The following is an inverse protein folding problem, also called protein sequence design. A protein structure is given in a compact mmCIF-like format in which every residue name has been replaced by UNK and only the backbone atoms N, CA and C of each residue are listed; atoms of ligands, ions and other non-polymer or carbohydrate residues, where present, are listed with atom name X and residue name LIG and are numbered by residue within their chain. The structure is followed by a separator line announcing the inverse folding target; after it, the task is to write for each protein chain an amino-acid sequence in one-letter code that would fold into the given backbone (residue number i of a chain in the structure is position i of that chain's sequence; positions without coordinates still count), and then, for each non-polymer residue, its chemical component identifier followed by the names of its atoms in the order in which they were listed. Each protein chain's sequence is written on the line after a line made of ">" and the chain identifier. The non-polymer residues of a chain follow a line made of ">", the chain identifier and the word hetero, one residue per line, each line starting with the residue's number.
data_IF_462967164627
#
_entry.id   IF_462967164627
#
_cell.length_a   1.000
_cell.length_b   1.000
_cell.length_c   1.000
_cell.angle_alpha   90.00
_cell.angle_beta   90.00
_cell.angle_gamma   90.00
#
_symmetry.space_group_name_H-M   'P 1'
#
loop_
_entity.id
_entity.type
_entity.pdbx_description
1 polymer ?
#
# COMPACT_ATOMS: atom_id res chain seq x y z
N UNK A 1 9.44 16.55 -37.30
CA UNK A 1 8.18 15.90 -37.35
C UNK A 1 9.01 14.33 -36.94
N UNK A 2 9.10 13.92 -37.78
CA UNK A 2 9.29 12.08 -37.61
C UNK A 2 9.91 11.62 -36.23
N UNK A 3 11.15 12.73 -35.77
CA UNK A 3 11.83 12.16 -34.94
C UNK A 3 11.28 12.36 -33.34
N UNK A 4 10.41 13.66 -33.40
CA UNK A 4 9.31 13.63 -32.27
C UNK A 4 8.15 13.06 -32.12
N UNK A 5 7.31 12.10 -33.47
CA UNK A 5 6.48 11.04 -33.52
C UNK A 5 7.38 9.83 -32.75
N UNK A 6 8.68 9.63 -33.39
CA UNK A 6 9.44 8.34 -32.50
C UNK A 6 9.35 8.23 -31.36
N UNK A 7 9.92 9.48 -30.76
CA UNK A 7 10.19 9.78 -28.99
C UNK A 7 8.58 10.00 -28.69
N UNK A 8 7.35 10.03 -29.10
CA UNK A 8 6.12 9.82 -28.81
C UNK A 8 5.56 8.55 -28.50
N UNK A 9 6.24 7.76 -29.33
CA UNK A 9 6.06 6.37 -29.76
C UNK A 9 6.46 5.53 -28.67
N UNK A 10 8.01 5.84 -28.43
CA UNK A 10 8.53 5.20 -27.25
C UNK A 10 8.48 5.58 -25.94
N UNK A 11 7.83 7.11 -25.55
CA UNK A 11 7.24 7.20 -24.22
C UNK A 11 5.74 6.38 -24.46
N UNK A 12 4.95 6.16 -24.96
CA UNK A 12 4.05 4.95 -25.00
C UNK A 12 4.28 3.91 -24.79
N UNK A 13 4.99 3.31 -25.93
CA UNK A 13 5.71 1.90 -25.18
C UNK A 13 6.05 1.83 -24.06
N UNK A 14 7.08 3.01 -23.17
CA UNK A 14 7.27 2.57 -22.49
C UNK A 14 6.58 2.81 -20.97
N UNK A 15 5.41 3.73 -21.23
CA UNK A 15 4.48 3.92 -20.10
C UNK A 15 3.48 2.25 -20.01
N UNK A 16 2.91 1.90 -21.22
CA UNK A 16 2.25 0.28 -21.56
C UNK A 16 3.37 -0.56 -21.01
N UNK A 17 4.54 -0.85 -21.35
CA UNK A 17 5.53 -1.99 -20.70
C UNK A 17 5.54 -1.86 -18.97
N UNK A 18 5.73 -0.62 -18.37
CA UNK A 18 5.86 -0.61 -17.15
C UNK A 18 4.67 -0.65 -16.25
N UNK A 19 3.50 -0.08 -16.84
CA UNK A 19 2.03 0.55 -16.22
C UNK A 19 1.71 -0.98 -16.34
N UNK A 20 1.16 -1.80 -17.16
CA UNK A 20 0.32 -2.66 -17.59
C UNK A 20 1.40 -4.11 -17.58
N UNK A 21 2.13 -4.16 -18.97
CA UNK A 21 2.49 -5.53 -19.14
C UNK A 21 3.22 -6.07 -18.57
N UNK A 22 3.99 -5.93 -17.91
CA UNK A 22 5.34 -6.10 -16.72
C UNK A 22 4.30 -6.22 -15.23
N UNK A 23 3.62 -5.38 -14.92
CA UNK A 23 2.09 -5.95 -14.25
C UNK A 23 1.75 -7.23 -14.01
N UNK A 24 1.22 -7.12 -15.26
CA UNK A 24 -0.08 -8.11 -15.54
C UNK A 24 0.65 -9.58 -15.52
N UNK A 25 1.86 -9.37 -16.31
CA UNK A 25 2.74 -10.96 -16.32
C UNK A 25 3.47 -11.51 -14.70
N UNK A 26 3.76 -10.70 -14.15
CA UNK A 26 3.82 -10.81 -12.58
C UNK A 26 2.63 -11.10 -11.69
N UNK A 27 1.68 -10.96 -12.54
CA UNK A 27 0.40 -11.68 -11.13
C UNK A 27 -0.61 -12.58 -11.80
N UNK A 28 0.25 -12.98 -13.02
CA UNK A 28 -0.49 -14.24 -13.62
C UNK A 28 0.85 -15.41 -13.43
N UNK A 29 1.87 -14.61 -12.38
CA UNK A 29 3.26 -16.11 -12.90
C UNK A 29 3.66 -16.42 -13.35
N UNK A 30 4.02 -15.72 -14.58
CA UNK A 30 4.15 -15.97 -15.93
C UNK A 30 5.82 -17.05 -16.06
N UNK A 31 5.71 -18.36 -16.48
CA UNK A 31 6.91 -18.64 -16.48
C UNK A 31 7.57 -18.14 -17.12
N UNK A 32 7.93 -16.69 -17.77
CA UNK A 32 9.16 -15.91 -18.18
C UNK A 32 10.30 -16.11 -17.48
N UNK A 33 9.40 -16.20 -16.15
CA UNK A 33 10.40 -15.85 -14.63
C UNK A 33 10.11 -16.83 -14.02
N UNK A 34 11.52 -17.19 -13.41
CA UNK A 34 11.36 -18.56 -11.98
C UNK A 34 10.81 -18.14 -10.70
N UNK A 35 11.05 -16.45 -10.79
CA UNK A 35 9.92 -15.99 -9.68
C UNK A 35 10.32 -14.56 -9.91
N UNK A 36 9.09 -13.72 -9.93
CA UNK A 36 8.50 -12.27 -10.23
C UNK A 36 8.98 -11.71 -8.60
N UNK A 37 10.00 -11.15 -8.49
CA UNK A 37 10.55 -10.57 -7.16
C UNK A 37 9.22 -9.18 -6.89
N UNK A 38 8.67 -8.47 -7.65
CA UNK A 38 8.14 -7.26 -7.57
C UNK A 38 6.94 -7.57 -8.66
N UNK A 39 5.60 -6.52 -7.85
CA UNK A 39 4.23 -6.89 -8.86
C UNK A 39 3.78 -5.24 -8.99
N UNK A 40 4.36 -4.29 -8.80
CA UNK A 40 4.00 -2.80 -8.91
C UNK A 40 4.68 -2.16 -9.68
N UNK A 41 4.60 -1.56 -10.65
CA UNK A 41 4.35 -0.22 -11.81
C UNK A 41 5.62 0.42 -11.32
N UNK A 42 5.87 1.18 -10.49
CA UNK A 42 7.40 1.80 -10.02
C UNK A 42 8.51 1.00 -9.70
N UNK A 43 7.80 -0.36 -9.13
CA UNK A 43 9.26 -1.30 -8.94
C UNK A 43 9.82 -1.75 -10.06
N UNK A 44 8.79 -2.10 -11.44
CA UNK A 44 9.71 -2.33 -12.45
C UNK A 44 10.66 -0.79 -13.03
N UNK A 45 9.46 -0.10 -13.36
CA UNK A 45 9.91 1.08 -13.59
C UNK A 45 11.38 1.18 -13.14
N UNK A 46 11.50 1.38 -11.89
CA UNK A 46 13.12 1.85 -11.40
C UNK A 46 14.09 0.24 -11.28
N UNK A 47 13.44 -0.67 -11.40
CA UNK A 47 14.76 -1.78 -11.77
C UNK A 47 15.19 -1.47 -13.12
N UNK A 48 14.12 -1.47 -14.13
CA UNK A 48 14.59 -1.10 -15.41
C UNK A 48 15.73 0.15 -15.58
N UNK A 49 14.75 1.18 -14.92
CA UNK A 49 15.99 2.60 -14.80
C UNK A 49 17.60 2.38 -14.82
N UNK A 50 17.46 1.48 -13.40
CA UNK A 50 18.83 1.68 -12.47
C UNK A 50 19.86 0.57 -13.52
N UNK A 51 19.38 -0.37 -14.03
CA UNK A 51 20.23 -0.89 -15.32
C UNK A 51 20.00 -0.53 -16.48
N UNK A 52 19.51 -0.16 -16.81
CA UNK A 52 19.38 0.80 -18.38
C UNK A 52 20.16 1.91 -18.07
N UNK A 53 20.14 3.04 -17.34
CA UNK A 53 20.59 4.48 -17.23
C UNK A 53 21.11 4.53 -16.11
N UNK A 54 20.99 3.97 -14.85
CA UNK A 54 22.00 4.24 -13.85
C UNK A 54 23.27 3.53 -13.67
N UNK A 55 23.22 2.24 -14.75
CA UNK A 55 24.33 0.96 -14.24
C UNK A 55 24.33 0.73 -12.74
N UNK A 56 25.29 1.77 -12.43
CA UNK A 56 25.89 1.35 -11.27
C UNK A 56 25.42 1.57 -10.18
N UNK A 57 25.31 3.02 -10.07
CA UNK A 57 24.34 4.04 -9.51
C UNK A 57 22.59 3.85 -9.63
N UNK A 58 22.00 4.24 -8.60
CA UNK A 58 20.19 4.99 -8.69
C UNK A 58 20.11 5.66 -9.95
N UNK A 59 19.33 5.73 -10.96
CA UNK A 59 19.03 6.26 -12.26
C UNK A 59 18.55 7.90 -12.18
N UNK A 60 17.99 7.97 -10.71
CA UNK A 60 18.09 9.99 -10.12
C UNK A 60 19.20 10.64 -10.10
N UNK A 61 20.33 9.80 -9.87
CA UNK A 61 21.91 10.62 -9.81
C UNK A 61 22.39 10.71 -11.17
N UNK A 62 21.60 10.12 -12.01
CA UNK A 62 22.30 10.35 -13.98
C UNK A 62 21.19 11.04 -14.39
N UNK A 63 19.80 10.82 -14.30
CA UNK A 63 18.85 11.82 -14.80
C UNK A 63 18.04 12.86 -14.15
N UNK A 64 17.28 14.04 -14.08
CA UNK A 64 16.40 14.38 -13.61
C UNK A 64 15.06 13.82 -13.22
N UNK A 65 14.15 13.63 -12.39
CA UNK A 65 12.79 12.98 -12.42
C UNK A 65 11.79 14.27 -13.39
N UNK A 66 10.81 14.02 -14.16
CA UNK A 66 10.69 12.48 -14.34
C UNK A 66 11.40 11.88 -15.33
N UNK A 67 11.57 10.49 -14.99
CA UNK A 67 12.72 10.39 -16.50
C UNK A 67 12.27 10.12 -17.93
N UNK A 68 11.30 9.98 -17.84
CA UNK A 68 10.51 9.90 -19.32
C UNK A 68 10.37 11.35 -19.74
N UNK A 69 10.79 12.50 -19.53
CA UNK A 69 10.97 13.98 -20.02
C UNK A 69 12.41 14.26 -20.11
N UNK A 70 13.37 13.55 -19.93
CA UNK A 70 14.57 13.72 -19.08
C UNK A 70 15.44 12.55 -19.99
N UNK A 71 14.79 11.50 -20.42
CA UNK A 71 15.96 10.03 -21.34
C UNK A 71 16.10 10.69 -22.36
N UNK A 72 17.39 10.59 -23.22
CA UNK A 72 17.40 10.18 -24.78
C UNK A 72 16.73 9.37 -25.03
N UNK A 73 16.77 9.56 -26.78
CA UNK A 73 16.37 8.37 -27.58
C UNK A 73 16.65 6.72 -27.13
N UNK A 74 18.23 6.48 -26.90
CA UNK A 74 18.98 5.88 -26.99
C UNK A 74 18.51 5.14 -25.32
N UNK A 75 18.21 6.02 -24.50
CA UNK A 75 18.29 5.78 -23.31
C UNK A 75 16.68 4.99 -23.25
N UNK A 76 15.56 5.34 -23.18
CA UNK A 76 14.33 5.05 -23.67
C UNK A 76 14.18 3.97 -24.78
N UNK A 77 15.02 3.36 -25.47
CA UNK A 77 15.12 2.32 -26.50
C UNK A 77 15.60 1.42 -25.81
N UNK A 78 16.65 1.40 -24.84
CA UNK A 78 17.34 0.45 -23.97
C UNK A 78 16.30 0.30 -23.47
N UNK A 79 15.53 1.43 -22.45
CA UNK A 79 15.17 0.53 -21.27
C UNK A 79 13.65 -0.03 -21.56
N UNK A 80 12.84 0.54 -23.21
CA UNK A 80 12.05 -0.80 -23.27
C UNK A 80 12.69 -2.13 -24.04
N UNK A 81 13.63 -2.20 -24.17
CA UNK A 81 14.17 -3.11 -24.58
C UNK A 81 14.86 -4.45 -23.61
N UNK A 82 15.29 -4.19 -22.49
CA UNK A 82 15.42 -4.34 -21.48
C UNK A 82 14.41 -4.97 -20.79
N UNK A 83 13.24 -4.00 -20.49
CA UNK A 83 12.01 -4.32 -20.20
C UNK A 83 10.82 -5.65 -20.67
N UNK A 84 10.82 -5.95 -22.21
CA UNK A 84 10.66 -6.57 -23.48
C UNK A 84 11.71 -7.93 -23.05
N UNK A 85 12.92 -7.86 -22.41
CA UNK A 85 13.79 -9.20 -22.00
C UNK A 85 13.36 -9.52 -21.35
N UNK A 86 12.98 -8.68 -20.10
CA UNK A 86 12.46 -8.99 -18.80
C UNK A 86 11.11 -9.90 -18.79
N UNK A 87 10.33 -9.64 -19.55
CA UNK A 87 8.66 -9.88 -20.09
C UNK A 87 8.83 -11.28 -20.86
N UNK A 88 10.36 -11.68 -21.80
CA UNK A 88 10.15 -12.45 -21.94
C UNK A 88 11.03 -14.00 -21.84
N UNK A 89 11.77 -13.45 -20.40
CA UNK A 89 12.76 -14.55 -19.80
C UNK A 89 14.09 -14.14 -19.92
N UNK A 90 14.28 -13.10 -21.38
CA UNK A 90 15.68 -13.12 -21.58
C UNK A 90 16.57 -12.64 -20.90
N UNK A 91 16.49 -11.90 -19.80
CA UNK A 91 16.70 -11.20 -18.57
C UNK A 91 16.63 -11.67 -17.20
N UNK A 92 17.06 -11.86 -16.01
CA UNK A 92 17.05 -11.74 -15.10
C UNK A 92 16.06 -10.95 -14.04
N UNK A 93 15.08 -10.89 -13.35
CA UNK A 93 14.27 -9.97 -13.35
C UNK A 93 14.92 -9.66 -11.68
N UNK A 94 15.01 -11.45 -10.83
CA UNK A 94 15.59 -11.25 -9.52
C UNK A 94 17.16 -10.66 -9.54
N UNK A 95 17.79 -10.99 -10.56
CA UNK A 95 18.98 -10.25 -10.57
C UNK A 95 19.37 -8.79 -10.69
N UNK A 96 18.26 -8.08 -11.78
CA UNK A 96 17.69 -6.54 -11.55
C UNK A 96 17.74 -6.20 -10.59
N UNK A 97 16.78 -6.70 -9.53
CA UNK A 97 16.28 -6.52 -8.82
C UNK A 97 17.31 -5.76 -7.44
N UNK A 98 17.92 -7.21 -7.42
CA UNK A 98 19.22 -7.37 -6.21
C UNK A 98 20.19 -6.34 -6.69
N UNK A 99 20.85 -6.28 -7.95
CA UNK A 99 21.58 -4.71 -8.21
C UNK A 99 21.03 -4.00 -7.92
N UNK A 100 19.88 -3.20 -8.43
CA UNK A 100 19.06 -2.37 -8.13
C UNK A 100 19.09 -1.84 -6.56
N UNK A 101 18.73 -2.98 -6.09
CA UNK A 101 19.10 -2.07 -4.37
C UNK A 101 20.06 -2.37 -3.39
N UNK A 102 21.14 -2.96 -4.15
CA UNK A 102 22.37 -2.80 -3.96
C UNK A 102 22.87 -1.31 -3.84
N UNK A 103 23.02 -1.28 -5.35
CA UNK A 103 23.10 0.07 -5.60
C UNK A 103 22.64 1.65 -4.83
N UNK A 104 21.20 1.04 -3.91
CA UNK A 104 20.64 1.83 -3.32
C UNK A 104 21.17 1.42 -2.04
N UNK A 105 22.00 1.15 -1.63
CA UNK A 105 22.50 0.57 0.01
C UNK A 105 21.39 -0.51 0.87
N UNK A 106 20.41 -0.98 -0.10
CA UNK A 106 19.58 -1.68 0.71
C UNK A 106 19.67 -3.19 0.51
N UNK A 107 20.90 -3.63 1.36
CA UNK A 107 21.30 -5.05 1.08
C UNK A 107 20.02 -6.19 1.10
N UNK A 108 19.38 -6.85 0.58
CA UNK A 108 18.53 -8.36 0.88
C UNK A 108 19.90 -9.30 1.38
N UNK A 109 19.52 -9.88 2.24
CA UNK A 109 20.59 -11.04 2.56
C UNK A 109 20.62 -11.73 1.26
N UNK A 110 22.18 -12.02 0.88
CA UNK A 110 21.90 -12.93 -0.13
C UNK A 110 22.25 -14.79 -0.11
N UNK A 111 21.47 -15.70 -0.37
CA UNK A 111 21.87 -17.05 0.26
C UNK A 111 22.96 -17.45 0.51
N UNK A 112 23.79 -18.22 1.00
CA UNK A 112 24.59 -19.32 1.02
C UNK A 112 24.54 -20.10 1.21
N UNK A 113 25.35 -21.34 -0.17
CA UNK A 113 25.38 -22.11 -0.38
C UNK A 113 25.70 -23.06 0.93
N UNK A 114 25.05 -24.16 0.86
CA UNK A 114 25.20 -25.60 1.54
C UNK A 114 27.09 -25.76 2.70
N UNK A 115 25.86 -26.47 3.48
CA UNK A 115 26.62 -27.65 4.12
C UNK A 115 26.69 -28.63 5.36
N UNK A 116 25.58 -29.33 5.64
CA UNK A 116 25.49 -29.96 7.08
C UNK A 116 24.35 -30.11 7.64
N UNK A 117 23.45 -30.67 8.33
CA UNK A 117 22.95 -32.30 7.42
C UNK A 117 21.38 -31.75 8.00
N UNK A 118 20.30 -32.00 7.03
CA UNK A 118 19.06 -31.86 6.84
C UNK A 118 18.31 -32.65 8.61
N UNK A 119 17.49 -31.75 9.14
CA UNK A 119 16.92 -32.29 10.03
C UNK A 119 15.44 -32.20 9.55
N UNK A 120 15.03 -33.14 8.83
CA UNK A 120 14.35 -33.51 7.96
C UNK A 120 12.71 -32.93 8.69
N UNK A 121 12.29 -32.02 8.95
CA UNK A 121 11.11 -31.42 9.14
C UNK A 121 9.80 -31.59 8.10
N UNK A 122 8.77 -32.42 8.52
CA UNK A 122 8.12 -32.66 7.61
C UNK A 122 6.80 -31.43 6.90
N UNK A 123 6.50 -31.57 5.50
CA UNK A 123 5.74 -30.88 5.03
C UNK A 123 4.29 -31.23 6.03
N UNK A 124 3.84 -29.86 6.42
CA UNK A 124 2.05 -29.84 7.01
C UNK A 124 2.56 -28.00 6.58
N UNK A 125 1.48 -27.96 6.42
CA UNK A 125 0.22 -26.44 5.55
C UNK A 125 1.00 -25.44 5.89
N UNK A 126 1.37 -24.50 5.00
CA UNK A 126 2.35 -23.38 5.07
C UNK A 126 0.07 -22.50 4.98
N UNK A 127 -0.15 -21.86 6.21
CA UNK A 127 -1.67 -21.17 6.34
C UNK A 127 -1.18 -19.84 5.05
N UNK A 128 -1.87 -20.22 3.87
CA UNK A 128 -2.64 -19.09 2.99
C UNK A 128 -3.29 -17.43 3.58
N UNK A 129 -3.41 -16.75 3.59
CA UNK A 129 -3.63 -15.17 4.44
C UNK A 129 -5.49 -15.32 4.64
N UNK A 130 -6.10 -16.57 4.42
CA UNK A 130 -6.84 -17.04 4.83
C UNK A 130 -7.59 -17.65 6.34
N UNK A 131 -6.39 -17.02 7.09
CA UNK A 131 -7.10 -17.59 8.42
C UNK A 131 -8.18 -16.33 9.80
N UNK A 132 -7.89 -15.23 9.31
CA UNK A 132 -8.58 -14.15 9.89
C UNK A 132 -10.43 -13.53 9.35
N UNK A 133 -10.76 -13.84 8.29
CA UNK A 133 -12.14 -14.31 7.36
C UNK A 133 -12.49 -15.60 8.06
N UNK A 134 -13.52 -15.98 9.14
CA UNK A 134 -14.52 -16.75 8.54
C UNK A 134 -15.52 -16.47 7.80
N UNK A 135 -16.07 -17.22 7.42
CA UNK A 135 -17.57 -17.73 6.24
C UNK A 135 -18.67 -16.77 7.02
N UNK A 136 -19.24 -15.98 6.31
CA UNK A 136 -20.68 -15.24 6.97
C UNK A 136 -21.45 -16.02 7.87
N UNK A 137 -22.15 -15.67 8.67
CA UNK A 137 -22.89 -16.43 9.11
C UNK A 137 -24.34 -16.48 8.42
N UNK A 138 -25.47 -17.23 8.04
CA UNK A 138 -26.49 -17.64 7.18
C UNK A 138 -27.37 -16.06 8.09
N UNK A 139 -28.05 -15.55 6.74
CA UNK A 139 -28.63 -13.99 6.99
C UNK A 139 -30.01 -14.58 7.65
N UNK A 140 -30.27 -13.58 8.53
CA UNK A 140 -31.72 -13.48 9.60
C UNK A 140 -32.76 -12.82 8.20
N UNK A 141 -33.81 -14.01 7.87
CA UNK A 141 -34.76 -13.28 7.42
C UNK A 141 -35.58 -11.89 7.57
N UNK A 142 -36.56 -11.48 7.13
CA UNK A 142 -37.04 -10.26 6.98
C UNK A 142 -37.71 -9.47 7.97
N UNK A 143 -37.68 -8.57 7.90
CA UNK A 143 -38.10 -7.11 9.02
C UNK A 143 -39.17 -6.98 9.38
N UNK A 144 -40.11 -6.58 11.00
CA UNK A 144 -40.91 -5.90 11.33
C UNK A 144 -40.80 -4.76 11.00
N UNK A 145 -41.68 -4.06 11.22
CA UNK A 145 -41.70 -2.76 10.71
C UNK A 145 -41.34 -1.36 12.32
N UNK A 146 -40.54 -0.19 12.03
CA UNK A 146 -40.71 0.58 12.79
C UNK A 146 -41.84 1.41 13.15
N UNK A 147 -41.99 1.50 14.31
CA UNK A 147 -42.86 3.25 14.47
C UNK A 147 -42.65 4.33 14.41
N UNK A 148 -43.23 4.79 13.10
CA UNK A 148 -42.65 6.51 13.23
C UNK A 148 -42.89 7.48 14.75
N UNK A 149 -42.11 8.10 15.46
CA UNK A 149 -42.86 9.10 15.98
C UNK A 149 -41.50 10.46 15.74
N UNK A 150 -41.81 11.86 14.72
CA UNK A 150 -41.55 12.59 14.53
C UNK A 150 -40.92 13.54 15.70
N UNK A 151 -40.08 14.17 15.93
CA UNK A 151 -39.65 15.12 17.02
C UNK A 151 -38.07 15.32 16.74
N UNK A 152 -37.90 16.67 16.86
CA UNK A 152 -36.45 17.62 16.82
C UNK A 152 -35.73 17.19 18.17
N UNK A 153 -34.83 16.83 18.07
CA UNK A 153 -33.43 17.18 18.88
C UNK A 153 -32.26 16.80 18.75
N UNK A 154 -31.66 17.80 18.92
CA UNK A 154 -29.89 17.48 19.23
C UNK A 154 -29.47 16.54 19.69
N UNK A 155 -28.77 15.34 19.32
CA UNK A 155 -28.04 14.48 19.92
C UNK A 155 -26.68 14.00 19.61
N UNK A 156 -26.14 14.87 20.91
CA UNK A 156 -24.49 14.73 20.56
C UNK A 156 -23.57 13.09 20.58
N UNK A 157 -23.01 13.06 20.17
CA UNK A 157 -22.36 11.91 19.38
C UNK A 157 -21.42 11.49 21.05
N UNK A 158 -21.95 10.64 21.57
CA UNK A 158 -20.98 9.94 22.84
C UNK A 158 -21.29 8.32 22.74
N UNK A 159 -20.27 8.06 21.96
CA UNK A 159 -19.82 6.61 21.94
C UNK A 159 -18.67 6.75 22.10
N UNK A 160 -17.45 6.82 22.81
CA UNK A 160 -15.91 6.29 22.70
C UNK A 160 -16.05 5.44 22.59
N UNK A 161 -15.12 4.70 21.59
CA UNK A 161 -14.86 3.21 22.07
C UNK A 161 -13.87 2.97 22.81
N UNK A 162 -14.21 2.28 24.21
CA UNK A 162 -13.17 1.84 25.12
C UNK A 162 -12.07 0.99 24.22
N UNK A 163 -10.90 1.56 23.81
CA UNK A 163 -9.58 1.06 23.30
C UNK A 163 -8.52 0.41 24.30
N UNK A 164 -8.83 0.41 25.70
CA UNK A 164 -7.97 -0.07 26.16
C UNK A 164 -7.16 -0.98 26.04
N UNK A 165 -7.83 -2.26 25.99
CA UNK A 165 -7.29 -3.18 25.71
C UNK A 165 -6.00 -3.25 24.87
N UNK A 166 -6.74 -2.79 23.49
CA UNK A 166 -5.50 -2.37 22.35
C UNK A 166 -4.55 -1.61 22.23
N UNK A 167 -4.95 -0.36 23.50
CA UNK A 167 -3.40 0.15 24.21
C UNK A 167 -2.43 -0.88 24.41
N UNK A 168 -3.02 -1.30 25.85
CA UNK A 168 -2.03 -2.19 26.63
C UNK A 168 -1.33 -3.33 25.50
N UNK A 169 -1.84 -3.64 24.52
CA UNK A 169 -1.18 -4.76 23.49
C UNK A 169 -0.47 -4.02 22.68
N UNK A 170 -0.79 -2.61 22.18
CA UNK A 170 0.04 -1.96 21.72
C UNK A 170 1.57 -1.62 22.26
N UNK A 171 1.43 -1.52 23.44
CA UNK A 171 2.42 -1.19 24.36
C UNK A 171 3.50 -2.01 24.40
N UNK A 172 3.03 -3.11 24.99
CA UNK A 172 3.69 -4.29 25.09
C UNK A 172 4.18 -5.50 24.10
N UNK A 173 3.77 -4.97 22.69
CA UNK A 173 4.90 -5.58 21.90
C UNK A 173 5.85 -4.93 21.08
N UNK A 174 6.39 -5.64 19.97
CA UNK A 174 7.68 -5.55 19.84
C UNK A 174 8.09 -4.33 18.68
N UNK A 175 6.69 -3.41 18.04
CA UNK A 175 6.53 -2.77 17.32
C UNK A 175 7.71 -1.95 17.69
N UNK A 176 8.08 -0.93 16.30
CA UNK A 176 9.09 0.69 16.74
C UNK A 176 8.57 1.32 17.48
N UNK A 177 8.94 2.40 18.30
CA UNK A 177 8.27 3.45 18.61
C UNK A 177 7.41 4.54 17.93
N UNK A 178 7.81 4.44 16.58
CA UNK A 178 7.58 5.06 15.96
C UNK A 178 5.83 4.53 15.45
N UNK A 179 5.86 2.77 15.15
CA UNK A 179 5.12 2.20 15.02
C UNK A 179 3.74 2.29 16.30
N UNK A 180 4.12 1.81 17.33
CA UNK A 180 3.52 1.82 18.79
C UNK A 180 2.55 3.57 18.69
N UNK A 181 3.74 4.76 18.76
CA UNK A 181 3.05 5.86 18.59
C UNK A 181 1.69 6.21 17.80
N UNK A 182 2.26 5.87 16.82
CA UNK A 182 0.90 6.14 15.56
C UNK A 182 0.15 5.49 15.41
N UNK A 183 -0.04 3.93 15.77
CA UNK A 183 -0.95 2.63 16.00
C UNK A 183 -1.83 3.40 17.62
N UNK A 184 -1.77 4.03 18.71
CA UNK A 184 -1.89 4.60 19.88
C UNK A 184 -2.64 5.86 19.42
N UNK A 185 -2.21 6.58 18.43
CA UNK A 185 -2.47 7.89 17.87
C UNK A 185 -3.98 7.32 17.35
N UNK A 186 -4.00 6.34 16.23
CA UNK A 186 -5.05 6.09 15.73
C UNK A 186 -5.91 5.32 17.06
N UNK A 187 -6.09 4.53 17.94
CA UNK A 187 -6.98 4.58 18.57
C UNK A 187 -7.89 5.61 19.03
N UNK A 188 -7.36 6.75 18.87
CA UNK A 188 -7.95 7.74 19.36
C UNK A 188 -9.75 8.08 18.39
N UNK A 189 -9.27 8.00 17.09
CA UNK A 189 -10.36 8.23 16.30
C UNK A 189 -11.63 7.38 16.31
N UNK A 190 -12.50 8.07 16.82
CA UNK A 190 -14.05 7.51 17.07
C UNK A 190 -15.12 6.55 16.01
N UNK A 191 -15.77 5.59 16.27
CA UNK A 191 -16.64 5.20 15.79
C UNK A 191 -17.09 6.34 14.67
N UNK A 192 -17.07 5.86 13.58
CA UNK A 192 -17.98 6.84 12.79
C UNK A 192 -17.61 8.12 12.07
N UNK A 193 -15.74 8.36 12.68
CA UNK A 193 -15.24 9.43 12.53
C UNK A 193 -14.54 8.99 11.24
N UNK A 194 -13.11 9.54 11.12
CA UNK A 194 -11.99 9.01 10.02
C UNK A 194 -11.34 10.41 10.29
N UNK A 195 -10.51 10.31 9.69
CA UNK A 195 -9.26 10.76 9.87
C UNK A 195 -7.96 10.83 8.14
N UNK A 196 -6.77 11.44 8.47
CA UNK A 196 -6.15 11.40 7.34
C UNK A 196 -4.66 10.95 7.50
N UNK A 197 -4.10 10.61 6.46
CA UNK A 197 -2.50 9.94 6.45
C UNK A 197 -1.86 11.31 7.15
N UNK A 198 -2.44 12.87 6.78
CA UNK A 198 -1.68 14.01 6.89
C UNK A 198 -2.33 14.37 7.74
N UNK A 199 -3.50 14.19 8.46
CA UNK A 199 -3.57 15.00 10.05
C UNK A 199 -2.99 14.32 11.04
N UNK A 200 -2.68 12.72 10.86
CA UNK A 200 -1.56 11.92 11.72
C UNK A 200 -0.71 12.83 11.78
N UNK A 201 -0.13 12.77 10.98
CA UNK A 201 1.88 12.90 9.97
C UNK A 201 2.02 14.35 10.82
N UNK A 202 0.93 15.13 10.33
CA UNK A 202 0.77 16.72 11.25
C UNK A 202 1.10 16.50 12.67
N UNK A 203 0.40 16.12 13.51
CA UNK A 203 0.34 15.72 14.70
C UNK A 203 1.42 15.31 15.55
N UNK A 204 1.97 13.97 14.74
CA UNK A 204 2.96 12.89 15.39
C UNK A 204 4.56 14.01 15.11
N UNK A 205 4.49 14.83 13.94
CA UNK A 205 5.52 15.94 14.20
C UNK A 205 5.45 16.95 14.89
N UNK A 206 4.18 17.33 15.11
CA UNK A 206 3.80 18.36 16.39
C UNK A 206 4.34 17.86 17.60
N UNK A 207 4.03 16.74 17.93
CA UNK A 207 4.34 16.21 19.01
C UNK A 207 5.59 15.41 19.73
N UNK A 208 6.08 14.98 18.02
CA UNK A 208 7.36 14.21 18.61
C UNK A 208 8.78 14.05 17.48
N UNK A 209 8.25 13.70 16.62
CA UNK A 209 9.65 14.20 15.61
C UNK A 209 8.78 14.41 13.93
N UNK A 210 9.84 15.00 13.36
CA UNK A 210 9.12 15.16 11.56
C UNK A 210 9.10 13.78 11.14
N UNK A 211 7.63 13.73 10.42
CA UNK A 211 7.09 12.65 10.29
C UNK A 211 6.18 12.90 8.57
N UNK A 212 5.58 12.10 8.14
CA UNK A 212 5.18 12.41 6.57
C UNK A 212 3.97 11.17 6.81
N UNK A 213 3.26 11.33 5.95
CA UNK A 213 1.59 10.81 5.62
C UNK A 213 1.99 9.27 5.15
N UNK A 214 3.11 9.41 4.15
CA UNK A 214 3.63 7.90 3.61
C UNK A 214 4.39 7.33 4.86
N UNK A 215 5.07 7.43 5.83
CA UNK A 215 5.44 6.64 7.01
C UNK A 215 4.22 6.11 7.96
N UNK A 216 2.55 7.10 8.27
CA UNK A 216 2.15 6.58 8.56
C UNK A 216 1.07 5.27 7.72
N UNK A 217 1.58 5.56 6.71
CA UNK A 217 0.86 4.81 5.71
C UNK A 217 1.27 3.52 5.64
N UNK A 218 2.76 3.34 5.97
CA UNK A 218 3.40 2.21 5.92
C UNK A 218 3.19 1.15 7.73
N UNK A 219 2.80 2.27 8.60
CA UNK A 219 2.49 1.62 9.89
C UNK A 219 1.04 1.11 9.48
N UNK A 220 -0.05 2.06 9.13
CA UNK A 220 -1.37 1.53 8.73
C UNK A 220 -1.32 -0.18 7.97
N UNK A 221 -0.73 0.03 7.14
CA UNK A 221 -0.61 -1.09 5.95
C UNK A 221 0.01 -2.35 7.09
N UNK A 222 1.03 -2.41 8.08
CA UNK A 222 1.59 -3.41 8.97
C UNK A 222 1.03 -3.50 9.97
N UNK A 223 -0.52 -2.72 10.45
CA UNK A 223 -0.94 -3.14 11.86
C UNK A 223 -1.16 -4.39 12.47
N UNK A 224 -0.58 -5.18 13.11
CA UNK A 224 -0.46 -6.35 13.41
C UNK A 224 -2.05 -6.69 14.47
N UNK A 225 -2.85 -5.67 14.85
CA UNK A 225 -3.57 -5.54 15.33
C UNK A 225 -4.98 -5.42 14.90
N UNK A 226 -5.20 -5.92 13.68
CA UNK A 226 -6.18 -5.16 12.65
C UNK A 226 -6.79 -6.63 13.19
N UNK A 227 -8.67 -6.43 12.88
CA UNK A 227 -9.29 -5.50 12.47
C UNK A 227 -9.63 -4.26 13.36
N UNK A 228 -9.03 -4.67 15.28
CA UNK A 228 -9.77 -4.36 16.94
C UNK A 228 -8.88 -3.50 16.54
N UNK A 229 -7.92 -2.42 15.89
CA UNK A 229 -7.00 -1.28 16.00
C UNK A 229 -7.42 -0.96 14.54
N UNK A 230 -8.12 0.42 14.43
CA UNK A 230 -8.92 0.26 13.80
C UNK A 230 -8.69 1.20 11.96
N UNK A 231 -7.55 0.84 11.50
CA UNK A 231 -6.61 1.27 10.40
C UNK A 231 -7.93 1.63 9.06
N UNK A 232 -8.65 0.88 9.29
CA UNK A 232 -9.74 1.47 8.17
C UNK A 232 -10.55 2.96 8.37
N UNK A 233 -10.49 3.70 9.46
CA UNK A 233 -10.51 5.13 9.77
C UNK A 233 -10.12 6.11 8.97
N UNK A 234 -8.32 5.67 8.22
CA UNK A 234 -7.68 6.71 7.94
C UNK A 234 -7.59 6.37 6.26
N UNK A 235 -7.69 8.14 6.12
CA UNK A 235 -8.03 8.52 4.68
C UNK A 235 -7.17 9.41 3.84
N UNK A 236 -7.54 9.09 2.43
CA UNK A 236 -6.37 10.45 1.74
C UNK A 236 -6.77 11.68 2.42
N UNK A 237 -6.02 13.08 2.25
CA UNK A 237 -6.54 13.90 2.39
C UNK A 237 -7.81 14.63 1.68
N UNK A 238 -8.21 14.29 0.79
CA UNK A 238 -9.07 14.52 -0.05
C UNK A 238 -10.70 14.25 0.31
N UNK A 239 -10.41 12.66 1.29
CA UNK A 239 -11.16 12.42 1.72
C UNK A 239 -11.65 11.14 1.01
N UNK A 240 -10.94 10.85 0.10
CA UNK A 240 -11.26 9.34 -0.91
C UNK A 240 -10.35 8.25 -0.11
N UNK A 241 -11.15 7.08 -0.22
CA UNK A 241 -10.31 5.82 0.72
C UNK A 241 -9.22 5.83 0.65
N UNK A 242 -7.93 6.22 -0.07
CA UNK A 242 -6.60 6.21 -0.22
C UNK A 242 -5.76 4.32 -0.03
N UNK A 243 -5.15 4.10 0.80
CA UNK A 243 -4.66 2.67 0.91
C UNK A 243 -4.92 1.67 2.41
N UNK A 244 -5.46 0.49 1.75
CA UNK A 244 -5.83 -0.41 2.59
C UNK A 244 -5.17 -1.77 2.03
N UNK A 245 -4.96 -2.49 3.18
CA UNK A 245 -4.48 -3.79 3.02
C UNK A 245 -3.38 -4.25 2.26
N UNK A 246 -2.83 -3.16 2.05
CA UNK A 246 -1.24 -3.00 0.66
C UNK A 246 -1.88 -2.61 -0.76
N UNK A 247 -2.98 -2.60 -0.66
CA UNK A 247 -3.40 -2.21 -2.18
C UNK A 247 -3.80 -0.54 -2.11
N UNK A 248 -3.89 0.01 -2.84
CA UNK A 248 -4.11 1.81 -2.97
C UNK A 248 -5.12 1.99 -4.14
N UNK A 249 -6.19 3.11 -3.62
CA UNK A 249 -7.14 3.10 -5.13
C UNK A 249 -8.75 2.79 -4.48
N UNK A 250 -9.52 3.31 -5.19
CA UNK A 250 -11.40 2.81 -5.23
C UNK A 250 -10.80 1.25 -5.69
N UNK A 251 -10.38 0.75 -6.50
CA UNK A 251 -9.91 -0.16 -7.71
C UNK A 251 -9.45 -1.41 -6.78
N UNK A 252 -8.75 -0.94 -5.24
CA UNK A 252 -7.76 -1.60 -4.63
C UNK A 252 -8.64 -3.31 -3.92
N UNK A 253 -7.80 -4.28 -4.01
CA UNK A 253 -8.11 -5.37 -3.93
C UNK A 253 -9.48 -5.56 -2.60
N UNK A 254 -9.15 -4.47 -1.34
CA UNK A 254 -9.70 -4.40 -0.24
C UNK A 254 -9.89 -3.04 -0.15
N UNK A 255 -10.35 -2.31 -0.93
CA UNK A 255 -11.68 -0.75 -1.17
C UNK A 255 -12.77 -1.23 -0.76
N UNK A 256 -13.53 -2.04 -1.40
CA UNK A 256 -14.95 -2.98 -0.86
C UNK A 256 -15.05 -3.06 0.06
N UNK A 257 -14.36 -3.81 1.14
CA UNK A 257 -13.79 -4.06 2.40
C UNK A 257 -13.79 -2.50 3.79
N UNK A 258 -12.78 -1.89 3.18
CA UNK A 258 -12.72 -0.58 3.90
C UNK A 258 -13.97 0.34 3.51
N UNK A 259 -14.35 0.56 2.67
CA UNK A 259 -15.75 1.27 3.03
C UNK A 259 -16.64 0.49 3.28
N UNK A 260 -17.08 -0.96 3.32
CA UNK A 260 -17.99 -1.31 4.15
C UNK A 260 -17.86 -1.52 5.32
N UNK A 261 -16.69 -1.34 5.77
CA UNK A 261 -16.27 -1.52 7.40
C UNK A 261 -16.74 0.24 7.90
N UNK A 262 -15.98 1.07 7.24
CA UNK A 262 -16.35 2.57 7.44
C UNK A 262 -18.21 3.11 7.53
N UNK A 263 -19.01 2.01 6.38
CA UNK A 263 -20.45 2.07 6.09
C UNK A 263 -20.99 1.88 7.48
N UNK A 264 -20.41 0.67 7.92
CA UNK A 264 -21.18 -0.28 9.31
C UNK A 264 -21.17 1.06 10.50
N UNK A 265 -19.43 1.91 10.26
CA UNK A 265 -19.76 2.92 11.38
C UNK A 265 -20.55 4.08 11.58
N UNK A 266 -21.02 4.19 10.26
CA UNK A 266 -21.69 5.35 10.11
C UNK A 266 -20.95 6.50 9.03
N UNK A 267 -20.43 6.22 8.59
CA UNK A 267 -19.38 6.79 7.62
C UNK A 267 -20.00 6.70 6.08
N UNK A 268 -20.24 8.14 5.70
CA UNK A 268 -20.85 8.30 4.58
C UNK A 268 -20.41 9.38 3.26
N UNK A 269 -20.23 8.50 2.41
CA UNK A 269 -19.31 8.94 0.96
C UNK A 269 -20.36 9.49 -0.46
N UNK A 270 -20.05 10.72 -0.61
CA UNK A 270 -20.60 11.50 -1.85
C UNK A 270 -20.61 10.50 -3.14
N UNK A 271 -20.68 11.38 -4.42
CA UNK A 271 -21.22 10.99 -5.53
C UNK A 271 -20.06 10.95 -6.22
N UNK A 272 -18.80 11.30 -5.58
CA UNK A 272 -17.59 11.45 -5.95
C UNK A 272 -16.62 10.36 -5.25
N UNK A 273 -17.09 9.41 -4.38
CA UNK A 273 -16.53 8.50 -3.31
C UNK A 273 -15.93 9.26 -2.26
N UNK A 274 -15.79 10.36 -1.96
CA UNK A 274 -15.35 11.18 -0.84
C UNK A 274 -16.55 10.98 0.31
N UNK A 275 -15.29 10.82 1.60
CA UNK A 275 -16.57 10.79 2.66
C UNK A 275 -17.03 11.80 3.35
N UNK A 276 -18.17 12.26 3.70
CA UNK A 276 -18.92 13.46 4.35
C UNK A 276 -18.51 13.98 5.22
N UNK A 277 -18.13 15.23 5.21
CA UNK A 277 -17.71 16.02 6.91
C UNK A 277 -16.36 15.87 6.68
N UNK A 278 -15.46 16.95 7.93
CA UNK A 278 -14.62 17.36 7.93
C UNK A 278 -13.44 15.59 8.64
N UNK A 279 -12.80 16.21 8.68
CA UNK A 279 -11.56 14.76 9.28
C UNK A 279 -11.36 14.79 10.89
N UNK A 280 -11.34 14.09 11.49
CA UNK A 280 -11.16 14.16 13.04
C UNK A 280 -9.45 14.74 13.01
N UNK A 281 -9.36 15.78 13.75
CA UNK A 281 -8.30 16.32 14.25
C UNK A 281 -7.59 16.45 15.74
N UNK A 282 -8.80 15.92 16.05
CA UNK A 282 -8.91 16.30 18.02
C UNK A 282 -8.01 15.47 18.47
N UNK A 283 -6.86 15.20 18.55
CA UNK A 283 -5.95 14.52 18.80
C UNK A 283 -5.35 14.87 20.37
N UNK A 284 -4.95 14.37 20.91
CA UNK A 284 -4.38 14.12 22.42
C UNK A 284 -2.75 13.91 22.21
N UNK A 285 -2.12 14.76 23.28
CA UNK A 285 -0.92 14.11 23.42
C UNK A 285 -0.66 13.20 24.26
#
# INVERSE_FOLDING_TARGET
>A
MFEEQHMAALREGWNHLYKDRLPALARARDPAQARWPVYLDHCFARIILDAAVGHDQPWPEVIKAPAVKHMTQSQLESAIDLGEKIATGKANLVDLDNRSLEARGKKRKADAQDSSPKKRLKMADAPSISKYFLPSPPSPGPSKPVPTSNGGSTATIKHVDNMQRELDRIRRSDLTAFRKQTLTLLCQVPRGRYSTYQAMSDHITQSSHKTCARAVGNAMRNNPFAPEVPCHRILAADGTLGGFGGHWGESGRFASKKRELLYEEGVRFDSKGRVKGPPFREFKT
#
